data_IF_930517728529
#
_entry.id   IF_930517728529
#
_cell.length_a   1.000
_cell.length_b   1.000
_cell.length_c   1.000
_cell.angle_alpha   90.00
_cell.angle_beta   90.00
_cell.angle_gamma   90.00
#
_symmetry.space_group_name_H-M   'P 1'
#
loop_
_entity.id
_entity.type
_entity.pdbx_description
1 polymer ?
#
# COMPACT_ATOMS: atom_id res chain seq x y z
N UNK A 1 7.56 41.59 17.15
CA UNK A 1 6.57 40.94 16.18
C UNK A 1 7.02 39.75 16.31
N UNK A 2 6.05 38.16 16.64
CA UNK A 2 6.30 37.30 17.36
C UNK A 2 5.93 36.33 16.03
N UNK A 3 7.17 35.54 15.49
CA UNK A 3 6.96 34.29 14.58
C UNK A 3 5.88 33.57 14.95
N UNK A 4 4.41 33.43 14.48
CA UNK A 4 3.65 32.20 14.61
C UNK A 4 4.47 31.07 14.06
N UNK A 5 5.25 30.06 15.16
CA UNK A 5 5.89 28.75 14.45
C UNK A 5 4.31 28.40 13.99
N UNK A 6 4.49 28.06 12.58
CA UNK A 6 3.96 26.87 12.03
C UNK A 6 3.90 25.97 12.44
N UNK A 7 2.41 25.57 12.84
CA UNK A 7 1.64 23.95 13.38
C UNK A 7 3.00 23.31 12.83
N UNK A 8 3.69 21.67 13.82
CA UNK A 8 4.10 21.12 13.52
C UNK A 8 2.81 19.80 12.39
N UNK A 9 3.60 19.30 11.34
CA UNK A 9 2.59 17.96 10.86
C UNK A 9 1.99 16.83 11.50
N UNK A 10 2.66 16.84 12.86
CA UNK A 10 2.39 15.82 14.08
C UNK A 10 1.10 16.13 14.80
N UNK A 11 0.65 17.30 14.80
CA UNK A 11 -0.73 18.15 14.93
C UNK A 11 -1.51 17.77 14.20
N UNK A 12 -1.93 17.75 12.92
CA UNK A 12 -2.91 17.13 12.00
C UNK A 12 -3.20 15.96 10.92
N UNK A 13 -4.03 15.07 11.42
CA UNK A 13 -4.06 13.57 11.21
C UNK A 13 -4.31 13.88 9.99
N UNK A 14 -4.89 14.82 9.07
CA UNK A 14 -5.53 14.17 7.85
C UNK A 14 -4.23 14.97 6.70
N UNK A 15 -2.77 15.48 7.04
CA UNK A 15 -2.15 16.69 6.48
C UNK A 15 -1.38 15.18 5.49
N UNK A 16 -1.20 15.75 4.15
CA UNK A 16 -0.59 14.99 3.06
C UNK A 16 0.59 14.04 3.58
N UNK A 17 1.50 14.59 4.22
CA UNK A 17 2.69 13.62 4.74
C UNK A 17 2.23 12.58 5.85
N UNK A 18 0.79 12.70 6.78
CA UNK A 18 0.27 11.64 7.55
C UNK A 18 0.29 10.54 6.34
N UNK A 19 -1.22 10.95 5.02
CA UNK A 19 -0.90 9.84 4.30
C UNK A 19 0.68 9.51 3.59
N UNK A 20 1.15 9.85 3.81
CA UNK A 20 2.19 8.97 3.03
C UNK A 20 3.23 8.74 3.87
N UNK A 21 3.21 8.86 5.37
CA UNK A 21 3.49 7.84 6.44
C UNK A 21 2.89 6.65 6.41
N UNK A 22 1.65 6.76 6.10
CA UNK A 22 0.73 5.31 6.32
C UNK A 22 0.79 4.47 4.78
N UNK A 23 1.10 5.29 3.82
CA UNK A 23 1.28 4.38 2.73
C UNK A 23 2.99 3.76 3.15
N UNK A 24 3.72 4.54 3.49
CA UNK A 24 5.08 3.66 4.18
C UNK A 24 4.62 2.40 4.59
N UNK A 25 4.07 2.68 5.90
CA UNK A 25 3.74 1.81 7.04
C UNK A 25 2.79 0.46 5.97
N UNK A 26 1.82 0.65 5.30
CA UNK A 26 0.99 -0.15 4.48
C UNK A 26 1.96 -0.76 3.47
N UNK A 27 2.98 0.02 2.83
CA UNK A 27 4.17 -0.57 1.65
C UNK A 27 5.18 -1.77 2.05
N UNK A 28 5.34 -1.56 3.18
CA UNK A 28 6.03 -2.64 3.62
C UNK A 28 5.39 -4.55 4.00
N UNK A 29 4.33 -4.44 4.78
CA UNK A 29 3.74 -5.52 4.18
C UNK A 29 3.55 -6.16 2.94
N UNK A 30 3.21 -5.24 2.67
CA UNK A 30 2.37 -5.11 0.53
C UNK A 30 3.70 -5.39 -0.26
N UNK A 31 5.22 -4.68 -0.04
CA UNK A 31 5.96 -5.11 -0.64
C UNK A 31 6.42 -6.72 -0.65
N UNK A 32 6.38 -6.96 1.00
CA UNK A 32 6.96 -8.31 1.46
C UNK A 32 5.67 -9.46 0.65
N UNK A 33 5.01 -9.22 0.22
CA UNK A 33 4.03 -10.01 -0.31
C UNK A 33 4.28 -10.22 -1.80
N UNK A 34 4.22 -8.95 -2.14
CA UNK A 34 4.68 -9.51 -4.15
C UNK A 34 6.47 -10.13 -3.78
N UNK A 35 6.98 -9.88 -2.92
CA UNK A 35 8.22 -10.78 -2.91
C UNK A 35 8.39 -11.93 -2.88
N UNK A 36 7.53 -12.72 -1.93
CA UNK A 36 7.02 -13.89 -1.64
C UNK A 36 6.20 -14.35 -2.91
N UNK A 37 5.03 -13.31 -3.45
CA UNK A 37 4.54 -13.78 -4.84
C UNK A 37 5.06 -14.32 -5.79
N UNK A 38 6.42 -13.77 -5.55
CA UNK A 38 7.67 -14.44 -7.18
C UNK A 38 8.19 -15.69 -6.75
N UNK A 39 8.06 -15.88 -5.82
CA UNK A 39 8.83 -17.44 -5.11
C UNK A 39 7.98 -18.30 -5.69
N UNK A 40 6.65 -17.76 -5.79
CA UNK A 40 5.49 -19.37 -6.25
C UNK A 40 5.51 -18.92 -7.62
N UNK A 41 5.56 -17.87 -8.52
CA UNK A 41 5.17 -18.01 -9.57
C UNK A 41 4.03 -17.73 -10.87
N UNK A 42 4.04 -17.63 -11.82
CA UNK A 42 2.54 -17.76 -12.42
C UNK A 42 2.11 -16.14 -12.68
N UNK A 43 0.73 -16.25 -12.63
CA UNK A 43 -0.40 -15.03 -12.80
C UNK A 43 -0.64 -14.62 -11.30
N UNK A 44 -0.50 -15.28 -10.66
CA UNK A 44 -0.72 -14.69 -8.58
C UNK A 44 0.13 -13.89 -8.80
N UNK A 45 1.59 -13.93 -8.86
CA UNK A 45 2.67 -12.90 -8.85
C UNK A 45 2.15 -11.23 -9.42
N UNK A 46 1.90 -11.06 -10.88
CA UNK A 46 1.49 -9.79 -11.22
C UNK A 46 0.04 -9.99 -10.82
N UNK A 47 -0.96 -10.38 -10.50
CA UNK A 47 -2.17 -9.99 -10.45
C UNK A 47 -2.04 -8.79 -8.97
N UNK A 48 -0.91 -9.61 -8.29
CA UNK A 48 -0.62 -9.03 -6.83
C UNK A 48 -0.44 -7.48 -6.87
N UNK A 49 0.91 -7.95 -7.78
CA UNK A 49 1.66 -6.64 -8.13
C UNK A 49 1.02 -5.46 -8.42
N UNK A 50 -0.03 -5.73 -9.55
CA UNK A 50 -1.21 -5.19 -10.35
C UNK A 50 -1.93 -4.57 -9.32
N UNK A 51 -2.58 -5.27 -8.61
CA UNK A 51 -3.80 -4.57 -7.37
C UNK A 51 -3.43 -3.90 -6.14
N UNK A 52 -2.01 -4.11 -5.99
CA UNK A 52 -1.15 -3.59 -4.95
C UNK A 52 -1.01 -2.00 -5.54
N UNK A 53 0.00 -2.28 -6.65
CA UNK A 53 0.26 -1.07 -7.78
C UNK A 53 -0.89 0.12 -7.91
N UNK A 54 -2.28 -0.35 -8.09
CA UNK A 54 -3.88 0.42 -8.23
C UNK A 54 -3.89 0.71 -6.93
N UNK A 55 -4.01 0.32 -5.92
CA UNK A 55 -4.65 1.14 -4.55
C UNK A 55 -3.29 2.39 -4.00
N UNK A 56 -2.38 1.96 -4.43
CA UNK A 56 -1.25 3.26 -3.99
C UNK A 56 -1.82 4.23 -5.22
N UNK A 57 -2.29 4.20 -6.49
CA UNK A 57 -2.07 5.33 -6.89
C UNK A 57 -3.21 6.47 -6.16
N UNK A 58 -4.44 6.15 -5.83
CA UNK A 58 -4.77 7.09 -5.18
C UNK A 58 -4.62 7.75 -3.86
N UNK A 59 -4.00 6.93 -3.41
CA UNK A 59 -2.70 7.68 -2.35
C UNK A 59 -1.51 8.34 -2.56
N UNK A 60 -1.09 8.23 -3.34
CA UNK A 60 -0.68 8.81 -4.23
C UNK A 60 -0.94 10.30 -4.27
N UNK A 61 -1.45 10.50 -4.57
CA UNK A 61 -2.24 11.37 -5.34
C UNK A 61 -2.89 12.11 -4.28
N UNK A 62 -3.69 11.86 -3.01
CA UNK A 62 -4.42 11.91 -2.51
C UNK A 62 -2.65 13.11 -1.35
N UNK A 63 -2.45 12.35 -1.02
CA UNK A 63 -1.04 12.49 -0.17
C UNK A 63 -0.33 13.91 -0.84
N UNK A 64 0.42 13.69 -2.24
CA UNK A 64 0.60 14.68 -3.12
C UNK A 64 -0.41 15.82 -3.03
N UNK A 65 -0.89 15.58 -3.49
CA UNK A 65 -2.28 17.40 -3.14
C UNK A 65 -2.26 17.42 -1.93
N UNK A 66 -2.55 16.69 -0.75
CA UNK A 66 -2.06 17.17 0.40
C UNK A 66 -1.17 17.84 0.84
N UNK A 67 0.35 17.66 0.63
CA UNK A 67 1.45 18.43 1.04
C UNK A 67 1.49 19.43 -0.22
N UNK A 68 1.24 19.76 -1.14
CA UNK A 68 1.09 20.71 -2.42
C UNK A 68 0.37 21.88 -1.90
N UNK A 69 -0.79 21.49 -1.20
CA UNK A 69 -1.83 22.32 -0.25
C UNK A 69 -1.70 23.05 0.98
N UNK A 70 -0.31 22.25 1.41
CA UNK A 70 0.32 22.55 2.73
C UNK A 70 2.09 23.70 2.39
N UNK A 71 1.80 23.83 0.85
CA UNK A 71 2.67 24.63 0.95
C UNK A 71 4.10 23.93 0.29
N UNK A 72 4.14 22.34 0.46
CA UNK A 72 5.20 21.77 0.37
C UNK A 72 6.03 21.67 -1.39
N UNK A 73 7.39 21.94 -1.63
CA UNK A 73 7.61 22.07 -2.47
C UNK A 73 7.82 21.02 -3.35
N UNK A 74 7.67 20.69 -4.86
CA UNK A 74 7.57 19.62 -5.52
C UNK A 74 8.61 18.49 -5.21
N UNK A 75 10.20 19.39 -4.93
CA UNK A 75 11.16 18.06 -4.87
C UNK A 75 10.79 17.82 -3.35
N UNK A 76 10.21 18.08 -2.14
CA UNK A 76 10.12 17.50 -1.19
C UNK A 76 8.80 16.11 -1.24
N UNK A 77 7.90 16.21 -2.07
CA UNK A 77 7.00 15.24 -2.47
C UNK A 77 7.46 14.19 -3.23
N UNK A 78 8.18 14.70 -4.10
CA UNK A 78 9.16 13.73 -4.90
C UNK A 78 10.08 12.69 -4.26
N UNK A 79 10.63 13.22 -3.28
CA UNK A 79 11.64 12.90 -2.42
C UNK A 79 11.02 11.84 -1.81
N UNK A 80 9.72 12.38 -0.92
CA UNK A 80 8.99 11.12 0.14
C UNK A 80 8.62 10.06 -0.58
N UNK A 81 7.69 10.23 -2.04
CA UNK A 81 7.65 8.96 -2.90
C UNK A 81 8.75 8.47 -3.45
N UNK A 82 9.91 8.92 -3.72
CA UNK A 82 11.04 7.71 -4.11
C UNK A 82 11.65 7.36 -2.78
N UNK A 83 11.49 8.03 -1.67
CA UNK A 83 12.04 6.84 -0.43
C UNK A 83 11.20 6.08 -0.24
N UNK A 84 10.03 6.04 -0.35
CA UNK A 84 8.57 5.26 -0.28
C UNK A 84 8.98 3.99 -0.99
N UNK A 85 8.88 4.59 -2.34
CA UNK A 85 9.26 3.70 -3.41
C UNK A 85 10.38 2.41 -3.47
N UNK A 86 11.86 3.28 -3.22
CA UNK A 86 12.88 2.50 -2.43
C UNK A 86 12.81 1.65 -1.51
N UNK A 87 12.21 2.05 0.03
CA UNK A 87 11.61 1.59 0.93
C UNK A 87 11.02 -0.29 0.61
N UNK A 88 10.10 0.16 -0.59
CA UNK A 88 8.86 -0.88 -0.91
C UNK A 88 9.87 -1.82 -1.39
N UNK A 89 10.95 -1.05 -2.48
CA UNK A 89 11.66 -2.21 -3.26
C UNK A 89 12.45 -2.61 -1.95
N UNK A 90 13.57 -2.47 -1.65
CA UNK A 90 14.24 -3.59 -0.40
C UNK A 90 13.15 -4.22 0.49
N UNK A 91 11.62 -3.94 0.58
CA UNK A 91 11.36 -5.14 1.50
C UNK A 91 10.74 -5.69 0.61
N UNK A 92 10.13 -5.71 -1.06
CA UNK A 92 10.06 -6.47 -2.01
C UNK A 92 11.22 -7.42 -2.22
N UNK A 93 12.84 -7.16 -2.15
CA UNK A 93 13.92 -7.93 -1.85
C UNK A 93 14.03 -8.73 -0.87
N UNK A 94 13.53 -7.83 0.17
CA UNK A 94 13.93 -8.85 1.43
C UNK A 94 13.06 -9.98 1.38
N UNK A 95 11.58 -9.84 1.24
CA UNK A 95 10.48 -10.98 1.19
C UNK A 95 11.15 -11.99 0.09
N UNK A 96 11.48 -11.75 -1.04
CA UNK A 96 12.08 -12.66 -2.20
C UNK A 96 13.34 -13.58 -1.43
N UNK A 97 14.18 -12.92 -1.22
CA UNK A 97 15.53 -13.53 -0.75
C UNK A 97 15.84 -14.07 0.23
N UNK A 98 15.01 -13.98 1.07
CA UNK A 98 14.95 -14.37 2.75
C UNK A 98 14.21 -15.63 2.74
N UNK A 99 13.46 -16.13 2.04
CA UNK A 99 12.44 -17.29 1.76
C UNK A 99 13.05 -17.76 0.40
N UNK A 100 13.79 -17.43 -0.14
CA UNK A 100 14.92 -18.20 -0.80
C UNK A 100 15.20 -19.56 -0.96
N UNK A 101 15.05 -21.03 -0.88
CA UNK A 101 15.36 -21.95 -0.45
C UNK A 101 14.63 -22.55 0.86
N UNK A 102 14.22 -21.78 1.45
CA UNK A 102 13.29 -22.14 2.81
C UNK A 102 12.06 -22.93 2.37
N UNK A 103 11.57 -23.91 3.28
CA UNK A 103 10.32 -25.07 3.19
C UNK A 103 9.27 -24.57 2.56
N UNK A 104 8.63 -24.58 1.78
CA UNK A 104 7.31 -24.86 1.51
C UNK A 104 6.12 -24.42 2.86
N UNK A 105 6.20 -25.42 3.64
CA UNK A 105 5.81 -25.05 5.20
C UNK A 105 5.56 -23.41 5.54
N UNK A 106 7.24 -22.85 5.66
CA UNK A 106 7.44 -21.80 6.02
C UNK A 106 6.80 -20.63 5.22
N UNK A 107 7.13 -21.01 4.12
CA UNK A 107 6.79 -20.10 2.85
C UNK A 107 5.76 -19.78 3.29
N UNK A 108 4.08 -20.91 3.79
CA UNK A 108 2.72 -20.88 3.40
C UNK A 108 2.40 -20.19 4.80
N UNK A 109 2.91 -20.39 5.86
CA UNK A 109 3.04 -20.05 7.17
C UNK A 109 3.19 -18.65 6.95
N UNK A 110 4.39 -17.88 6.78
CA UNK A 110 4.36 -16.54 6.51
C UNK A 110 3.42 -15.60 5.41
N UNK A 111 3.38 -16.11 4.42
CA UNK A 111 2.01 -15.73 3.20
C UNK A 111 0.72 -15.84 4.64
N UNK A 112 0.54 -16.40 4.94
CA UNK A 112 -0.75 -16.67 5.98
C UNK A 112 -1.09 -15.36 7.41
N UNK A 113 0.51 -15.14 7.53
CA UNK A 113 0.54 -14.35 8.51
C UNK A 113 0.75 -12.74 7.75
N UNK A 114 1.18 -12.59 6.53
CA UNK A 114 1.59 -11.48 5.97
C UNK A 114 -0.08 -10.66 5.26
N UNK A 115 -0.92 -12.31 4.95
CA UNK A 115 -2.26 -12.20 4.86
C UNK A 115 -2.99 -11.48 5.79
N UNK A 116 -3.22 -12.27 7.18
CA UNK A 116 -3.78 -12.11 8.48
C UNK A 116 -3.29 -10.43 8.83
N UNK A 117 -1.92 -10.10 8.12
CA UNK A 117 -1.73 -8.26 8.57
C UNK A 117 -2.61 -7.45 7.94
N UNK A 118 -2.81 -7.58 6.09
CA UNK A 118 -2.87 -6.81 5.21
C UNK A 118 -4.92 -6.96 5.78
N UNK A 119 -5.47 -8.40 6.29
CA UNK A 119 -6.92 -7.97 6.60
C UNK A 119 -6.85 -7.18 7.54
N UNK A 120 -6.30 -7.30 8.60
CA UNK A 120 -6.08 -6.44 9.70
C UNK A 120 -6.07 -4.70 9.24
N UNK A 121 -5.13 -4.53 8.52
CA UNK A 121 -5.44 -3.19 8.06
C UNK A 121 -6.71 -2.85 7.15
N UNK A 122 -6.87 -3.73 6.28
CA UNK A 122 -7.87 -3.15 5.80
C UNK A 122 -9.21 -3.32 7.32
N UNK A 123 -9.17 -3.73 7.90
CA UNK A 123 -10.46 -4.11 8.59
C UNK A 123 -10.23 -2.79 9.68
N UNK A 124 -8.97 -2.23 10.11
CA UNK A 124 -8.75 -0.95 10.92
C UNK A 124 -8.79 0.07 10.67
N UNK A 125 -8.39 0.11 9.42
CA UNK A 125 -8.11 1.68 8.22
C UNK A 125 -9.03 2.04 6.96
N UNK A 126 -8.75 1.15 6.31
CA UNK A 126 -9.41 0.99 5.21
C UNK A 126 -10.52 1.30 5.09
N UNK A 127 -11.75 0.30 5.32
CA UNK A 127 -13.16 0.05 5.10
C UNK A 127 -13.40 0.97 6.08
N UNK A 128 -13.01 1.58 7.40
CA UNK A 128 -13.55 2.36 7.79
C UNK A 128 -13.60 4.08 6.83
N UNK A 129 -12.56 4.19 6.32
CA UNK A 129 -12.20 5.32 5.18
C UNK A 129 -13.33 5.63 3.85
N UNK A 130 -12.74 4.35 4.10
CA UNK A 130 -14.23 4.32 2.92
C UNK A 130 -15.43 3.75 2.63
N UNK A 131 -15.83 4.10 3.89
CA UNK A 131 -17.15 4.22 4.17
C UNK A 131 -17.58 5.51 4.45
N UNK A 132 -16.23 6.02 5.39
CA UNK A 132 -16.54 7.68 5.24
C UNK A 132 -16.46 8.61 4.22
N UNK A 133 -15.81 8.30 3.26
CA UNK A 133 -15.76 8.72 2.02
C UNK A 133 -17.16 8.13 0.89
N UNK A 134 -17.20 6.97 0.73
CA UNK A 134 -18.32 6.30 -0.47
C UNK A 134 -19.66 6.14 -0.14
N UNK A 135 -20.01 6.11 1.45
CA UNK A 135 -21.17 5.63 2.18
C UNK A 135 -21.49 4.43 1.39
N UNK A 136 -22.28 4.32 0.90
CA UNK A 136 -23.56 2.96 0.39
C UNK A 136 -22.61 2.19 -0.34
N UNK A 137 -21.95 3.23 -1.58
CA UNK A 137 -21.23 2.74 -2.66
C UNK A 137 -19.98 1.92 -2.11
N UNK A 138 -19.52 1.75 -1.48
CA UNK A 138 -17.95 1.46 -0.88
C UNK A 138 -18.18 -0.14 -0.76
N UNK A 139 -18.75 -0.68 -0.65
CA UNK A 139 -19.58 -2.00 -0.46
C UNK A 139 -19.63 -2.54 -1.96
N UNK A 140 -20.01 -1.54 -2.56
CA UNK A 140 -20.25 -2.14 -3.98
C UNK A 140 -19.34 -1.73 -4.57
N UNK A 141 -18.11 -0.90 -4.76
CA UNK A 141 -16.98 -0.51 -5.53
C UNK A 141 -16.04 -1.87 -4.63
N UNK A 142 -15.89 -2.23 -3.68
CA UNK A 142 -15.05 -3.03 -2.72
C UNK A 142 -15.26 -4.28 -4.00
N UNK A 143 -16.73 -4.88 -4.22
CA UNK A 143 -17.01 -5.77 -4.59
C UNK A 143 -16.22 -5.95 -6.41
N UNK A 144 -16.94 -4.77 -6.86
CA UNK A 144 -16.67 -4.71 -8.14
C UNK A 144 -14.57 -5.03 -8.56
N UNK A 145 -14.40 -4.06 -7.83
CA UNK A 145 -12.31 -4.41 -7.43
C UNK A 145 -12.04 -5.75 -7.32
N UNK A 146 -12.65 -6.24 -6.24
CA UNK A 146 -12.38 -7.94 -5.82
C UNK A 146 -12.28 -8.90 -7.61
N UNK A 147 -13.87 -8.62 -7.99
CA UNK A 147 -14.06 -8.81 -9.41
C UNK A 147 -13.14 -8.97 -10.26
N UNK A 148 -12.88 -7.78 -10.43
CA UNK A 148 -12.24 -7.41 -10.93
C UNK A 148 -10.67 -7.93 -11.06
N UNK A 149 -10.40 -7.86 -10.14
CA UNK A 149 -8.94 -8.67 -9.57
C UNK A 149 -8.43 -10.16 -9.72
N UNK A 150 -10.22 -10.54 -9.54
CA UNK A 150 -9.79 -11.94 -9.76
C UNK A 150 -10.52 -12.23 -11.57
N UNK A 151 -11.14 -11.83 -11.79
CA UNK A 151 -10.93 -12.01 -13.49
C UNK A 151 -9.64 -11.68 -14.35
N UNK A 152 -8.53 -10.57 -13.61
CA UNK A 152 -7.23 -10.17 -13.91
C UNK A 152 -6.81 -11.76 -13.58
N UNK A 153 -6.75 -12.30 -12.67
CA UNK A 153 -5.93 -13.59 -12.28
C UNK A 153 -6.31 -15.17 -12.85
N UNK A 154 -7.36 -15.10 -13.41
CA UNK A 154 -7.95 -16.18 -14.68
C UNK A 154 -7.48 -16.17 -16.26
N UNK A 155 -7.19 -14.82 -16.23
CA UNK A 155 -6.52 -14.06 -17.37
C UNK A 155 -5.41 -14.45 -17.52
N UNK A 156 -4.65 -13.91 -16.76
CA UNK A 156 -2.79 -14.40 -16.58
C UNK A 156 -2.83 -15.69 -16.55
N UNK A 157 -3.29 -16.49 -16.16
CA UNK A 157 -3.01 -17.97 -16.04
C UNK A 157 -3.01 -19.01 -17.24
N UNK A 158 -3.12 -18.61 -18.19
CA UNK A 158 -3.04 -19.71 -19.19
C UNK A 158 -1.29 -19.67 -19.55
#
# INVERSE_FOLDING_TARGET
QGGKAQPSEAQDSGSGAAIAIGALLDGIPESIVIGLSLLQGGAVSLVAVVAIFLSNIPEGLSSAAGMKKAGRSALYVFGVWVGIAVASGVAAWAGYSLFQGVSQEWVAATTAIAAGAILAMLADTMIPEAFEQAHDAAGLITVAGFFAAFALSKWGGG
#
